data_IF_423172779886
#
_entry.id   IF_423172779886
#
_cell.length_a   1.000
_cell.length_b   1.000
_cell.length_c   1.000
_cell.angle_alpha   90.00
_cell.angle_beta   90.00
_cell.angle_gamma   90.00
#
_symmetry.space_group_name_H-M   'P 1'
#
loop_
_entity.id
_entity.type
_entity.pdbx_description
1 polymer ?
#
# COMPACT_ATOMS: atom_id res chain seq x y z
N UNK A 1 -12.25 17.10 13.99
CA UNK A 1 -11.14 17.40 13.87
C UNK A 1 -10.19 18.76 13.95
N UNK A 2 -9.37 19.05 15.12
CA UNK A 2 -8.63 19.98 15.30
C UNK A 2 -7.44 20.90 15.43
N UNK A 3 -6.99 21.74 14.67
CA UNK A 3 -5.79 22.17 14.28
C UNK A 3 -4.78 22.57 15.54
N UNK A 4 -3.52 21.74 15.65
CA UNK A 4 -2.77 21.27 17.05
C UNK A 4 -1.30 22.35 16.36
N UNK A 5 -1.45 23.29 16.97
CA UNK A 5 -0.14 24.56 16.20
C UNK A 5 -0.43 24.95 14.80
N UNK A 6 1.05 24.62 13.78
CA UNK A 6 0.69 25.11 12.48
C UNK A 6 0.74 23.99 11.45
N UNK A 7 1.31 22.65 11.60
CA UNK A 7 1.21 21.76 10.83
C UNK A 7 0.91 20.40 11.48
N UNK A 8 -0.23 20.10 12.65
CA UNK A 8 -0.49 19.04 12.98
C UNK A 8 -2.43 19.09 13.46
N UNK A 9 -2.83 18.03 13.01
CA UNK A 9 -4.17 17.81 13.41
C UNK A 9 -4.34 16.54 14.39
N UNK A 10 -5.55 17.12 15.02
CA UNK A 10 -6.11 15.54 16.10
C UNK A 10 -7.63 14.91 14.98
N UNK A 11 -7.49 14.13 14.82
CA UNK A 11 -8.74 12.96 14.65
C UNK A 11 -9.81 12.64 15.98
N UNK A 12 -10.24 13.57 15.52
CA UNK A 12 -11.40 13.92 17.22
C UNK A 12 -11.66 12.45 17.38
N UNK A 13 -12.24 11.86 16.65
CA UNK A 13 -13.26 10.40 16.79
C UNK A 13 -12.08 9.17 17.26
N UNK A 14 -10.72 9.61 17.01
CA UNK A 14 -9.75 8.53 17.52
C UNK A 14 -9.58 7.53 16.50
N UNK A 15 -9.64 7.09 15.16
CA UNK A 15 -9.63 6.09 14.09
C UNK A 15 -8.67 5.22 14.52
N UNK A 16 -8.56 3.97 14.76
CA UNK A 16 -7.64 2.93 14.83
C UNK A 16 -7.10 2.20 13.65
N UNK A 17 -5.99 2.08 14.12
CA UNK A 17 -5.40 0.94 12.81
C UNK A 17 -5.45 -0.52 13.62
N UNK A 18 -6.35 -1.00 13.01
CA UNK A 18 -7.17 -2.51 13.62
C UNK A 18 -6.18 -3.89 12.91
N UNK A 19 -5.32 -4.11 11.54
CA UNK A 19 -4.49 -4.84 11.29
C UNK A 19 -3.73 -4.58 10.27
N UNK A 20 -2.63 -4.99 9.91
CA UNK A 20 -1.68 -4.49 9.35
C UNK A 20 -0.98 -5.61 8.66
N UNK A 21 -0.50 -5.79 6.88
CA UNK A 21 -0.05 -6.77 6.29
C UNK A 21 1.05 -6.06 5.97
N UNK A 22 2.09 -6.98 5.39
CA UNK A 22 3.67 -7.36 4.49
C UNK A 22 4.05 -8.14 4.14
N UNK A 23 3.74 -7.89 2.69
CA UNK A 23 4.41 -9.33 1.99
C UNK A 23 5.91 -8.58 0.97
N UNK A 24 6.75 -9.48 1.05
CA UNK A 24 8.19 -9.12 0.23
C UNK A 24 8.58 -10.19 -0.59
N UNK A 25 9.74 -9.94 -1.33
CA UNK A 25 9.90 -10.46 -2.63
C UNK A 25 11.26 -11.29 -1.79
N UNK A 26 11.87 -11.85 -2.68
CA UNK A 26 12.84 -13.44 -2.05
C UNK A 26 14.06 -12.04 -1.42
N UNK A 27 14.70 -11.31 -2.04
CA UNK A 27 15.64 -9.87 -1.16
C UNK A 27 15.24 -9.99 -0.22
N UNK A 28 13.99 -9.10 0.10
CA UNK A 28 13.76 -8.25 1.38
C UNK A 28 13.56 -9.39 2.55
N UNK A 29 13.08 -10.92 2.40
CA UNK A 29 12.99 -11.97 2.97
C UNK A 29 14.22 -12.90 3.50
N UNK A 30 15.56 -12.18 2.61
CA UNK A 30 16.89 -12.45 3.47
C UNK A 30 17.54 -11.44 4.16
N UNK A 31 16.39 -10.27 4.47
CA UNK A 31 17.45 -9.09 4.95
C UNK A 31 17.37 -9.27 6.33
N UNK A 32 17.55 -8.30 7.20
CA UNK A 32 17.56 -8.72 8.89
C UNK A 32 16.23 -8.35 9.57
N UNK A 33 15.35 -7.71 8.20
CA UNK A 33 13.66 -7.86 8.83
C UNK A 33 12.81 -8.98 8.62
N UNK A 34 13.49 -10.49 8.29
CA UNK A 34 12.47 -11.58 7.49
C UNK A 34 11.78 -11.89 7.94
N UNK A 35 12.03 -11.97 9.33
CA UNK A 35 10.90 -12.08 10.79
C UNK A 35 9.74 -11.55 10.86
N UNK A 36 9.99 -10.16 10.30
CA UNK A 36 8.82 -9.45 10.66
C UNK A 36 8.05 -9.58 9.29
N UNK A 37 7.54 -9.97 8.40
CA UNK A 37 7.31 -9.95 7.49
C UNK A 37 5.98 -11.02 7.88
N UNK A 38 4.57 -10.80 7.10
CA UNK A 38 3.64 -11.61 6.57
C UNK A 38 3.80 -12.81 5.77
N UNK A 39 4.62 -12.32 4.77
CA UNK A 39 5.01 -13.22 3.62
C UNK A 39 6.02 -12.90 3.04
N UNK A 40 7.00 -14.04 2.69
CA UNK A 40 8.41 -13.80 1.73
C UNK A 40 7.45 -14.70 0.53
N UNK A 41 7.60 -13.64 -0.44
CA UNK A 41 7.39 -14.49 -1.99
C UNK A 41 8.83 -14.78 -2.63
N UNK A 42 8.98 -16.09 -2.87
CA UNK A 42 10.41 -16.33 -3.52
C UNK A 42 10.86 -16.26 -4.93
N UNK A 43 9.24 -16.31 -5.68
CA UNK A 43 9.42 -15.66 -6.90
C UNK A 43 8.96 -14.54 -7.21
N UNK A 44 9.60 -13.75 -8.05
CA UNK A 44 9.70 -12.05 -8.04
C UNK A 44 8.31 -12.00 -9.01
N UNK A 45 7.96 -12.96 -10.49
CA UNK A 45 6.67 -12.80 -10.96
C UNK A 45 5.49 -13.73 -10.40
N UNK A 46 5.83 -14.38 -9.29
CA UNK A 46 4.38 -14.93 -8.35
C UNK A 46 3.88 -15.98 -9.71
N UNK A 47 4.85 -16.52 -10.54
CA UNK A 47 4.32 -17.43 -11.60
C UNK A 47 3.15 -16.38 -12.79
N UNK A 48 3.58 -15.11 -12.54
CA UNK A 48 2.83 -14.40 -13.58
C UNK A 48 3.53 -14.34 -15.29
N UNK A 49 2.87 -13.44 -15.74
CA UNK A 49 3.68 -12.98 -17.51
C UNK A 49 4.06 -11.41 -16.84
N UNK A 50 4.41 -10.72 -16.20
CA UNK A 50 5.07 -9.84 -15.75
C UNK A 50 4.69 -8.87 -14.47
N UNK A 51 6.15 -8.65 -14.53
CA UNK A 51 6.20 -8.04 -13.10
C UNK A 51 5.36 -6.55 -12.40
N UNK A 52 4.43 -6.29 -12.94
CA UNK A 52 3.59 -5.53 -13.06
C UNK A 52 2.15 -6.15 -12.36
N UNK A 53 2.15 -7.05 -13.23
CA UNK A 53 0.81 -8.04 -12.62
C UNK A 53 1.67 -8.68 -11.16
N UNK A 54 2.33 -9.15 -11.19
CA UNK A 54 3.06 -9.67 -9.84
C UNK A 54 3.00 -8.56 -8.53
N UNK A 55 3.63 -7.32 -8.79
CA UNK A 55 2.89 -6.10 -7.78
C UNK A 55 1.68 -5.82 -7.79
N UNK A 56 0.83 -6.07 -8.59
CA UNK A 56 -0.73 -6.21 -8.33
C UNK A 56 -1.30 -7.53 -7.88
N UNK A 57 -0.84 -8.33 -7.77
CA UNK A 57 -1.35 -9.74 -7.38
C UNK A 57 -0.60 -9.16 -5.31
N UNK A 58 1.23 -9.02 -5.20
CA UNK A 58 1.17 -8.67 -4.06
C UNK A 58 0.59 -7.71 -3.32
N UNK A 59 -0.09 -6.41 -4.35
CA UNK A 59 -0.55 -5.42 -3.17
C UNK A 59 -2.56 -5.83 -2.89
N UNK A 60 -2.57 -6.83 -3.76
CA UNK A 60 -4.18 -7.53 -4.08
C UNK A 60 -3.91 -8.34 -2.49
N UNK A 61 -3.44 -9.26 -2.58
CA UNK A 61 -2.89 -10.05 -1.10
C UNK A 61 -2.75 -9.35 0.06
N UNK A 62 -1.98 -8.46 0.03
CA UNK A 62 -1.76 -7.17 0.80
C UNK A 62 -2.82 -6.86 2.16
N UNK A 63 -3.73 -6.20 0.70
CA UNK A 63 -5.29 -5.57 0.88
C UNK A 63 -5.74 -6.09 1.80
N UNK A 64 -6.25 -7.84 1.07
CA UNK A 64 -6.97 -9.07 1.48
C UNK A 64 -6.66 -9.80 2.73
N UNK A 65 -5.23 -10.00 3.07
CA UNK A 65 -4.83 -10.47 3.65
C UNK A 65 -5.49 -10.75 5.49
N UNK A 66 -5.67 -9.39 5.71
CA UNK A 66 -6.31 -9.01 7.01
C UNK A 66 -7.33 -9.03 7.38
N UNK A 67 -8.17 -8.69 5.96
CA UNK A 67 -9.96 -8.27 6.24
C UNK A 67 -10.45 -9.14 6.41
N UNK A 68 -10.92 -9.45 7.86
CA UNK A 68 -11.97 -10.50 8.88
C UNK A 68 -13.59 -10.87 7.75
N UNK A 69 -13.54 -9.31 6.97
CA UNK A 69 -15.22 -9.06 6.51
C UNK A 69 -14.81 -9.64 4.83
N UNK A 70 -15.91 -9.47 4.43
CA UNK A 70 -15.38 -9.46 2.99
C UNK A 70 -15.18 -8.06 2.61
N UNK A 71 -14.67 -8.02 1.08
CA UNK A 71 -14.02 -6.69 0.56
C UNK A 71 -15.16 -6.10 0.04
N UNK A 72 -16.28 -6.38 0.27
CA UNK A 72 -17.28 -5.07 0.21
C UNK A 72 -17.57 -4.53 1.46
N UNK A 73 -17.20 -4.94 2.56
CA UNK A 73 -16.89 -3.73 3.92
C UNK A 73 -15.70 -2.77 3.80
N UNK A 74 -15.41 -2.76 3.12
CA UNK A 74 -14.11 -1.91 2.61
C UNK A 74 -14.99 -0.33 2.13
N UNK A 75 -15.09 0.32 2.73
CA UNK A 75 -15.45 1.65 2.66
C UNK A 75 -15.01 2.72 1.99
N UNK A 76 -13.60 2.80 1.46
CA UNK A 76 -12.81 2.79 0.31
C UNK A 76 -11.34 1.96 0.98
N UNK A 77 -10.29 2.80 -0.29
CA UNK A 77 -9.12 1.80 -0.76
C UNK A 77 -8.42 3.19 -1.10
N UNK A 78 -6.77 3.13 -0.32
CA UNK A 78 -6.43 4.13 -0.62
C UNK A 78 -4.93 3.80 -1.33
N UNK A 79 -4.18 4.03 -2.15
CA UNK A 79 -3.21 3.60 -1.97
C UNK A 79 -2.20 3.70 -3.64
N UNK A 80 -1.67 3.70 -3.63
CA UNK A 80 -0.69 3.71 -4.95
C UNK A 80 1.00 2.91 -5.42
N UNK A 81 1.53 2.78 -6.26
CA UNK A 81 2.56 2.36 -6.46
C UNK A 81 3.67 3.31 -7.12
N UNK A 82 4.31 2.59 -7.38
CA UNK A 82 5.64 3.94 -7.90
C UNK A 82 5.75 3.85 -9.68
N UNK A 83 4.64 3.25 -10.40
CA UNK A 83 4.51 3.10 -11.67
C UNK A 83 4.04 4.43 -12.20
N UNK A 84 3.85 4.74 -13.73
CA UNK A 84 3.19 5.62 -13.99
C UNK A 84 1.76 5.37 -14.27
N UNK A 85 1.21 6.12 -13.63
CA UNK A 85 -0.74 6.40 -13.75
C UNK A 85 -1.22 5.38 -12.79
N UNK A 86 0.33 5.03 -11.89
CA UNK A 86 -0.33 3.77 -10.52
C UNK A 86 -1.17 2.44 -10.67
N UNK A 87 -0.27 2.12 -11.92
CA UNK A 87 -1.03 1.12 -13.33
C UNK A 87 -0.90 -0.32 -12.55
N UNK A 88 -0.35 -0.74 -11.47
CA UNK A 88 -0.48 -2.07 -10.53
C UNK A 88 -1.08 -1.84 -9.41
N UNK A 89 -1.08 -0.93 -8.67
CA UNK A 89 -2.35 -0.46 -7.72
C UNK A 89 -4.01 -0.47 -7.98
N UNK A 90 -3.69 -0.04 -9.29
CA UNK A 90 -5.48 0.13 -9.91
C UNK A 90 -5.90 -0.76 -11.09
N UNK A 91 -5.06 -2.09 -11.05
CA UNK A 91 -5.24 -3.19 -11.17
C UNK A 91 -5.84 -3.87 -10.05
N UNK A 92 -4.89 -3.99 -8.99
CA UNK A 92 -5.28 -4.55 -8.06
C UNK A 92 -6.30 -4.36 -7.17
N UNK A 93 -6.52 -2.66 -7.19
CA UNK A 93 -7.72 -1.98 -6.81
C UNK A 93 -9.16 -3.00 -7.20
N UNK A 94 -9.20 -3.02 -9.06
CA UNK A 94 -10.74 -3.46 -9.59
C UNK A 94 -10.95 -4.59 -8.81
N UNK A 95 -9.77 -5.72 -8.45
CA UNK A 95 -9.62 -7.25 -7.95
C UNK A 95 -10.65 -7.12 -6.86
N UNK A 96 -9.98 -5.89 -5.82
CA UNK A 96 -10.60 -5.52 -4.54
C UNK A 96 -12.07 -5.34 -4.60
N UNK A 97 -12.06 -4.70 -5.47
CA UNK A 97 -14.11 -4.34 -5.88
C UNK A 97 -14.12 -3.02 -4.56
N UNK A 98 -13.07 -2.56 -4.09
CA UNK A 98 -13.73 -1.46 -3.25
C UNK A 98 -13.36 0.02 -3.74
N UNK A 99 -14.01 1.15 -3.55
CA UNK A 99 -14.01 2.74 -3.73
C UNK A 99 -12.58 2.80 -3.52
N UNK A 100 -11.55 3.40 -5.07
CA UNK A 100 -10.13 3.67 -4.90
C UNK A 100 -10.24 4.87 -5.19
N UNK A 101 -9.10 5.44 -4.03
CA UNK A 101 -8.41 6.66 -4.04
C UNK A 101 -7.07 6.35 -4.48
N UNK A 102 -6.87 6.86 -5.95
CA UNK A 102 -5.04 6.28 -6.06
C UNK A 102 -4.90 7.40 -5.87
N UNK A 103 -3.70 7.25 -5.06
CA UNK A 103 -2.07 8.26 -4.33
C UNK A 103 -1.26 7.82 -5.66
N UNK A 104 -0.19 9.06 -6.01
CA UNK A 104 1.10 9.15 -6.21
C UNK A 104 1.96 10.05 -5.93
N UNK A 105 2.07 9.56 -4.40
CA UNK A 105 2.93 9.94 -3.60
C UNK A 105 4.23 9.55 -3.19
N UNK A 106 4.81 8.55 -4.35
CA UNK A 106 5.93 7.55 -4.30
C UNK A 106 6.31 7.19 -2.97
N UNK A 107 7.50 7.53 -2.27
CA UNK A 107 7.57 7.29 -0.73
C UNK A 107 6.73 7.33 0.56
N UNK A 108 5.99 8.77 -0.17
CA UNK A 108 4.90 9.06 1.07
C UNK A 108 3.97 8.80 0.83
N UNK A 109 3.19 7.94 -0.18
CA UNK A 109 2.28 7.05 -0.38
C UNK A 109 1.47 6.37 0.45
N UNK A 110 2.38 5.49 1.64
CA UNK A 110 1.84 5.30 2.91
C UNK A 110 0.97 6.05 4.08
N UNK A 111 2.07 7.38 4.05
CA UNK A 111 1.84 8.07 4.71
C UNK A 111 0.59 9.04 4.59
N UNK A 112 0.75 10.05 3.31
CA UNK A 112 -0.21 10.41 2.50
C UNK A 112 -1.65 9.30 2.58
N UNK A 113 -2.21 8.16 2.43
CA UNK A 113 -3.15 7.40 2.75
C UNK A 113 -3.69 6.79 3.88
N UNK A 114 -2.57 7.38 4.66
CA UNK A 114 -2.80 6.98 6.24
C UNK A 114 -3.65 8.09 6.87
N UNK A 115 -2.93 9.03 6.08
CA UNK A 115 -3.62 11.05 6.90
C UNK A 115 -4.66 10.59 6.38
N UNK A 116 -5.12 10.88 4.83
CA UNK A 116 -6.14 10.98 4.09
C UNK A 116 -7.41 9.99 4.76
N UNK A 117 -7.24 8.71 5.00
CA UNK A 117 -7.49 7.53 5.08
C UNK A 117 -8.24 7.69 6.57
N UNK A 118 -7.37 8.71 7.38
CA UNK A 118 -7.70 8.39 8.99
C UNK A 118 -8.73 9.81 9.03
N UNK A 119 -8.51 10.95 8.28
CA UNK A 119 -9.49 11.69 7.90
C UNK A 119 -10.87 11.51 7.65
N UNK A 120 -10.87 10.75 6.20
CA UNK A 120 -12.30 9.92 5.72
C UNK A 120 -13.14 9.35 6.78
N UNK A 121 -12.14 8.86 7.80
CA UNK A 121 -13.05 7.66 9.05
C UNK A 121 -13.18 8.98 10.27
N UNK A 122 -12.59 9.67 10.18
CA UNK A 122 -12.45 10.80 11.55
C UNK A 122 -14.02 11.52 10.87
N UNK A 123 -13.87 12.22 9.64
CA UNK A 123 -15.58 12.52 9.14
C UNK A 123 -16.36 11.90 8.96
N UNK A 124 -16.75 10.87 9.37
CA UNK A 124 -17.68 9.67 9.25
C UNK A 124 -18.08 9.28 7.54
N UNK A 125 -16.97 9.74 6.71
CA UNK A 125 -17.04 9.31 5.11
C UNK A 125 -16.89 7.76 4.94
N UNK A 126 -16.43 7.06 6.03
CA UNK A 126 -15.85 5.66 6.03
C UNK A 126 -16.12 4.94 7.45
N UNK A 127 -16.34 3.69 7.14
CA UNK A 127 -16.26 3.23 8.07
C UNK A 127 -15.33 2.61 8.30
N UNK A 128 -14.29 1.68 7.08
CA UNK A 128 -13.25 0.89 7.22
C UNK A 128 -12.45 0.87 6.13
N UNK A 129 -11.86 1.73 6.37
CA UNK A 129 -10.08 2.35 5.37
C UNK A 129 -8.94 1.66 4.93
N UNK A 130 -9.40 0.83 3.64
CA UNK A 130 -8.08 0.37 3.36
C UNK A 130 -6.57 1.59 3.28
N UNK A 131 -5.36 1.57 3.77
CA UNK A 131 -4.48 2.40 2.77
C UNK A 131 -3.10 1.06 2.71
N UNK A 132 -2.53 1.37 1.27
CA UNK A 132 -1.62 0.04 0.69
C UNK A 132 -0.94 1.16 -0.06
N UNK A 133 0.62 0.80 -0.08
CA UNK A 133 1.75 0.64 -0.83
C UNK A 133 2.15 -0.55 -1.45
N UNK A 134 2.62 -0.25 -3.03
CA UNK A 134 3.47 -1.23 -3.25
C UNK A 134 4.93 -0.84 -4.25
N UNK A 135 6.11 -1.72 -3.95
CA UNK A 135 6.39 -1.58 -5.63
C UNK A 135 7.45 -2.61 -6.13
N UNK A 136 7.86 -3.02 -7.23
CA UNK A 136 8.39 -3.92 -7.43
C UNK A 136 9.83 -3.45 -7.86
N UNK A 137 11.03 -4.24 -7.71
CA UNK A 137 12.29 -3.81 -7.76
C UNK A 137 12.23 -3.84 -10.01
N UNK A 138 12.03 -4.95 -10.43
CA UNK A 138 12.12 -4.89 -11.94
C UNK A 138 11.12 -4.21 -12.31
N UNK A 139 10.18 -3.81 -12.36
CA UNK A 139 9.41 -2.84 -12.63
C UNK A 139 9.79 -1.34 -12.70
N UNK A 140 10.25 -1.21 -11.52
CA UNK A 140 10.54 0.36 -11.25
C UNK A 140 11.74 0.64 -12.04
N UNK A 141 12.86 -0.30 -11.70
CA UNK A 141 13.76 -0.04 -12.70
C UNK A 141 14.08 0.09 -13.93
N UNK A 142 13.09 -0.51 -14.79
CA UNK A 142 12.39 -0.52 -16.15
C UNK A 142 12.25 0.55 -16.62
N UNK A 143 11.56 1.21 -15.55
CA UNK A 143 10.57 2.63 -15.90
C UNK A 143 11.55 3.66 -15.68
N UNK A 144 12.37 3.71 -14.60
CA UNK A 144 13.04 4.88 -14.27
C UNK A 144 14.37 4.86 -14.34
N UNK A 145 15.45 4.02 -15.03
CA UNK A 145 16.48 3.37 -14.93
C UNK A 145 16.64 3.15 -16.22
N UNK A 146 16.17 3.62 -17.42
CA UNK A 146 15.98 2.94 -18.90
C UNK A 146 17.46 3.96 -19.77
N UNK A 147 17.78 2.96 -20.51
CA UNK A 147 17.86 1.61 -20.70
C UNK A 147 19.07 0.95 -19.55
N UNK A 148 18.06 -0.43 -18.97
CA UNK A 148 18.49 -1.76 -18.14
C UNK A 148 19.75 -1.63 -19.66
N UNK A 149 19.77 -1.98 -20.44
CA UNK A 149 20.83 -3.01 -21.15
C UNK A 149 22.44 -1.84 -21.20
N UNK A 150 22.10 -0.74 -20.84
CA UNK A 150 23.52 -0.26 -20.64
C UNK A 150 24.20 -0.12 -19.13
N UNK A 151 23.60 -1.26 -18.78
CA UNK A 151 24.37 -1.63 -17.06
C UNK A 151 25.04 -0.88 -16.50
N UNK A 152 24.23 0.34 -15.69
CA UNK A 152 24.54 0.94 -14.22
C UNK A 152 24.95 -0.60 -13.17
N UNK A 153 25.88 -0.71 -13.17
CA UNK A 153 26.48 -1.38 -12.31
C UNK A 153 26.37 -0.49 -10.75
N UNK A 154 25.33 -1.06 -10.09
CA UNK A 154 24.87 -0.05 -8.84
C UNK A 154 26.06 -0.67 -8.07
N UNK A 155 26.44 0.64 -7.63
CA UNK A 155 27.56 0.07 -6.12
C UNK A 155 26.85 -0.24 -5.22
N UNK A 156 27.65 -1.20 -4.28
CA UNK A 156 27.10 -1.73 -2.76
C UNK A 156 26.13 -0.51 -1.96
N UNK A 157 26.70 0.70 -2.23
CA UNK A 157 25.64 2.04 -1.33
C UNK A 157 24.73 2.38 -2.10
N UNK A 158 24.32 1.56 -3.61
CA UNK A 158 23.37 2.66 -4.24
C UNK A 158 21.96 2.22 -3.75
N UNK A 159 21.08 2.70 -3.63
CA UNK A 159 19.78 2.34 -2.81
C UNK A 159 19.03 1.32 -3.75
N UNK A 160 18.20 0.84 -3.45
CA UNK A 160 17.06 -0.31 -4.22
C UNK A 160 15.81 0.13 -4.24
N UNK A 161 14.85 -0.18 -5.23
CA UNK A 161 13.27 -0.13 -5.28
C UNK A 161 13.33 -1.37 -4.22
N UNK A 162 12.41 -2.14 -3.18
CA UNK A 162 11.97 -3.29 -2.67
C UNK A 162 10.98 -3.14 -3.70
N UNK A 163 10.89 -4.81 -3.74
CA UNK A 163 10.16 -5.57 -4.04
C UNK A 163 9.03 -6.22 -2.82
N UNK A 164 7.75 -5.58 -2.81
CA UNK A 164 6.91 -5.82 -1.82
C UNK A 164 5.75 -4.97 -1.96
N UNK A 165 4.68 -5.25 -1.20
CA UNK A 165 3.62 -4.36 -0.13
C UNK A 165 3.24 -4.62 0.64
N UNK A 166 2.53 -3.39 1.27
CA UNK A 166 1.96 -3.16 2.61
C UNK A 166 0.59 -2.84 2.69
N UNK A 167 -0.12 -3.14 3.62
CA UNK A 167 -1.41 -2.81 3.48
C UNK A 167 -1.52 -2.41 5.34
N UNK A 168 -2.69 -1.42 5.63
CA UNK A 168 -2.93 -0.60 6.84
C UNK A 168 -4.37 -0.49 6.64
N UNK A 169 -5.20 -1.31 7.65
CA UNK A 169 -6.53 -1.26 7.86
C UNK A 169 -6.98 -0.30 8.82
N UNK A 170 -7.98 0.67 8.96
CA UNK A 170 -8.14 1.91 9.70
C UNK A 170 -9.67 1.76 9.83
N UNK A 171 -10.27 1.88 11.20
CA UNK A 171 -11.80 1.56 11.42
C UNK A 171 -12.57 2.93 12.60
N UNK A 172 -13.37 3.33 12.29
CA UNK A 172 -13.93 3.87 13.46
C UNK A 172 -13.41 3.78 14.93
N UNK A 173 -13.32 4.27 15.99
CA UNK A 173 -13.57 4.03 16.77
C UNK A 173 -14.79 3.97 18.03
N UNK A 174 -15.69 3.02 17.50
CA UNK A 174 -17.23 2.60 18.32
C UNK A 174 -18.00 2.36 16.80
N UNK A 175 -19.43 2.89 17.59
CA UNK A 175 -20.61 2.36 16.41
C UNK A 175 -20.03 3.60 15.40
N UNK A 176 -20.23 3.40 14.17
CA UNK A 176 -20.46 4.28 12.75
C UNK A 176 -21.53 5.24 12.81
N UNK A 177 -21.46 5.90 12.56
CA UNK A 177 -22.57 7.09 12.72
C UNK A 177 -23.02 7.86 11.56
N UNK A 178 -23.27 7.24 10.71
CA UNK A 178 -23.17 8.04 9.30
C UNK A 178 -23.80 9.11 9.48
N UNK A 179 -23.32 10.33 8.99
CA UNK A 179 -24.43 11.53 8.67
C UNK A 179 -24.49 12.76 10.35
N UNK A 180 -24.02 12.43 11.40
CA UNK A 180 -24.02 12.88 12.67
C UNK A 180 -22.81 14.48 11.89
#
# INVERSE_FOLDING_TARGET
MGIIGRHSFELCSRPRIISSASYVGDKEGKGPLRECFDKICRDDTLGLDSWEQAESRMFESAVLAKIKRQSDDLSCLLGGDLLNQIISSGFAAREIRAPFIGLYGACSTISEGLMLGGMLVDGGFAELAACAASSHFSAAERQFRYPLEMGVQAVPSSQRTVTGAGSIIIQAAGEFRPGA
#
